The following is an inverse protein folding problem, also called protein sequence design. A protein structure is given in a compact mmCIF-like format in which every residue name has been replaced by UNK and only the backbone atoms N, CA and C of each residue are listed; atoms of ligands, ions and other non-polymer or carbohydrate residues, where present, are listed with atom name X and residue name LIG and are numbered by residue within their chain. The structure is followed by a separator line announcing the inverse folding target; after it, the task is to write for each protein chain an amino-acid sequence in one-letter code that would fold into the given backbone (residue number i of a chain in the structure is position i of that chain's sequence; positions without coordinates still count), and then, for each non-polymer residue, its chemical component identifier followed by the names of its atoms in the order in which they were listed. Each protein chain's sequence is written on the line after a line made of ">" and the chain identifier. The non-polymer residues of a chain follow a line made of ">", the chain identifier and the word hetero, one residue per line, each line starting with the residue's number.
data_IF_163688682693
#
_entry.id   IF_163688682693
#
_cell.length_a   1.000
_cell.length_b   1.000
_cell.length_c   1.000
_cell.angle_alpha   90.00
_cell.angle_beta   90.00
_cell.angle_gamma   90.00
#
_symmetry.space_group_name_H-M   'P 1'
#
loop_
_entity.id
_entity.type
_entity.pdbx_description
1 polymer ?
#
# COMPACT_ATOMS: atom_id res chain seq x y z
N UNK A 1 9.34 -3.45 -4.91
CA UNK A 1 9.66 -5.65 -3.93
C UNK A 1 8.83 -6.49 -5.15
N UNK A 2 9.36 -7.46 -4.98
CA UNK A 2 8.77 -8.70 -5.44
C UNK A 2 7.68 -9.07 -5.47
N UNK A 3 6.54 -9.14 -4.28
CA UNK A 3 5.42 -9.21 -4.62
C UNK A 3 4.43 -7.82 -5.30
N UNK A 4 4.74 -6.67 -4.45
CA UNK A 4 4.10 -5.61 -5.20
C UNK A 4 4.33 -6.03 -6.33
N UNK A 5 5.51 -6.07 -7.27
CA UNK A 5 4.85 -6.15 -8.59
C UNK A 5 4.63 -7.25 -9.38
N UNK A 6 4.73 -8.49 -8.50
CA UNK A 6 3.81 -9.52 -8.73
C UNK A 6 2.49 -9.54 -8.64
N UNK A 7 1.91 -8.41 -7.58
CA UNK A 7 0.18 -8.14 -7.62
C UNK A 7 0.21 -7.04 -8.94
N UNK A 8 1.24 -6.23 -8.84
CA UNK A 8 1.15 -4.96 -9.88
C UNK A 8 1.10 -5.48 -11.44
N UNK A 9 1.61 -6.64 -11.53
CA UNK A 9 1.50 -7.82 -12.84
C UNK A 9 -0.32 -8.78 -12.90
N UNK A 10 -0.40 -8.70 -11.90
CA UNK A 10 -2.17 -9.33 -11.93
C UNK A 10 -3.21 -8.83 -12.48
N UNK A 11 -4.23 -9.00 -13.73
CA UNK A 11 -5.41 -8.26 -14.18
C UNK A 11 -6.06 -7.73 -12.98
N UNK A 12 -6.24 -8.73 -11.85
CA UNK A 12 -7.05 -7.74 -10.65
C UNK A 12 -6.53 -7.18 -9.97
N UNK A 13 -5.06 -6.61 -9.84
CA UNK A 13 -4.58 -6.12 -9.28
C UNK A 13 -4.21 -6.64 -7.77
N UNK A 14 -4.89 -5.71 -6.49
CA UNK A 14 -5.02 -6.14 -4.86
C UNK A 14 -6.23 -6.63 -4.79
N UNK A 15 -6.25 -7.99 -4.60
CA UNK A 15 -7.04 -8.82 -4.17
C UNK A 15 -7.99 -8.36 -2.14
N UNK A 16 -8.93 -8.52 -1.90
CA UNK A 16 -9.33 -8.13 -0.69
C UNK A 16 -9.00 -9.38 0.00
N UNK A 17 -8.32 -9.92 0.57
CA UNK A 17 -7.80 -11.30 0.78
C UNK A 17 -6.90 -11.39 2.24
N UNK A 18 -6.67 -10.12 2.57
CA UNK A 18 -5.96 -10.38 4.00
C UNK A 18 -6.15 -8.86 4.91
N UNK A 19 -6.11 -8.81 6.12
CA UNK A 19 -6.67 -7.67 6.94
C UNK A 19 -6.07 -6.03 6.60
N UNK A 20 -4.81 -6.56 5.88
CA UNK A 20 -4.27 -5.11 4.90
C UNK A 20 -4.87 -5.05 3.87
N UNK A 21 -5.28 -5.75 3.05
CA UNK A 21 -5.77 -5.64 1.36
C UNK A 21 -7.03 -5.01 1.99
N UNK A 22 -7.81 -5.41 3.18
CA UNK A 22 -9.21 -4.72 2.83
C UNK A 22 -9.34 -3.27 3.58
N UNK A 23 -8.48 -2.68 3.79
CA UNK A 23 -7.90 -1.50 4.60
C UNK A 23 -7.82 -0.85 3.38
N UNK A 24 -7.15 -1.03 1.87
CA UNK A 24 -6.98 -0.36 0.94
C UNK A 24 -8.31 -0.43 -0.28
N UNK A 25 -9.59 -1.41 0.42
CA UNK A 25 -10.81 -1.85 -0.62
C UNK A 25 -11.26 0.41 -0.85
N UNK A 26 -11.34 0.47 -2.07
CA UNK A 26 -11.73 1.93 -2.91
C UNK A 26 -10.76 2.21 -2.48
N UNK A 27 -9.32 2.67 -2.22
CA UNK A 27 -8.70 3.39 -1.90
C UNK A 27 -7.48 3.48 -2.89
N UNK A 28 -6.99 2.22 -3.62
CA UNK A 28 -6.30 1.89 -4.78
C UNK A 28 -6.43 2.78 -6.15
N UNK A 29 -5.98 3.94 -6.56
CA UNK A 29 -5.53 3.66 -7.98
C UNK A 29 -4.78 2.93 -8.92
N UNK A 30 -4.86 3.09 -9.97
CA UNK A 30 -4.40 2.15 -10.90
C UNK A 30 -3.66 2.74 -12.39
N UNK A 31 -2.33 2.87 -12.64
CA UNK A 31 -1.72 3.42 -14.14
C UNK A 31 -1.54 2.62 -14.39
N UNK A 32 -1.66 2.38 -16.07
CA UNK A 32 -1.22 1.61 -17.07
C UNK A 32 0.40 1.81 -17.25
N UNK A 33 0.95 0.99 -17.20
CA UNK A 33 2.09 0.94 -17.82
C UNK A 33 2.70 1.43 -19.24
N UNK A 34 3.36 2.80 -19.41
CA UNK A 34 3.40 3.64 -20.68
C UNK A 34 4.69 3.26 -21.43
N UNK A 35 5.74 2.07 -20.79
CA UNK A 35 7.19 2.15 -21.14
C UNK A 35 8.12 2.37 -20.15
N UNK A 36 9.38 2.61 -20.09
CA UNK A 36 10.24 3.49 -19.41
C UNK A 36 10.25 4.93 -19.44
N UNK A 37 9.86 5.58 -18.27
CA UNK A 37 9.43 7.14 -18.00
C UNK A 37 10.69 8.17 -18.42
N UNK A 38 10.32 8.07 -20.07
CA UNK A 38 11.27 9.10 -20.74
C UNK A 38 10.52 10.43 -21.37
N UNK A 39 8.75 10.22 -20.71
CA UNK A 39 8.28 11.27 -21.60
C UNK A 39 7.77 11.86 -20.25
N UNK A 40 7.61 13.26 -20.53
CA UNK A 40 7.13 13.69 -19.33
C UNK A 40 6.04 14.43 -19.06
N UNK A 41 4.92 13.82 -20.23
CA UNK A 41 3.66 13.93 -20.37
C UNK A 41 3.07 13.17 -19.42
N UNK A 42 3.75 11.74 -19.24
CA UNK A 42 2.91 10.59 -18.14
C UNK A 42 2.40 11.50 -16.58
N UNK A 43 3.55 12.47 -16.52
CA UNK A 43 3.43 12.79 -15.27
C UNK A 43 1.94 13.18 -14.72
N UNK A 44 1.31 13.95 -15.95
CA UNK A 44 0.20 14.29 -15.96
C UNK A 44 -0.79 13.46 -15.43
N UNK A 45 -0.80 12.30 -16.42
CA UNK A 45 -1.58 11.07 -16.58
C UNK A 45 -1.30 10.51 -14.94
N UNK A 46 -0.30 10.48 -14.38
CA UNK A 46 0.07 9.88 -13.13
C UNK A 46 -0.63 10.54 -12.11
N UNK A 47 -0.87 11.93 -11.89
CA UNK A 47 -1.77 12.76 -10.76
C UNK A 47 -3.01 12.63 -11.27
N UNK A 48 -3.48 12.61 -12.54
CA UNK A 48 -4.65 12.67 -12.57
C UNK A 48 -5.48 11.36 -12.72
N UNK A 49 -4.72 10.02 -12.35
CA UNK A 49 -5.24 8.54 -12.13
C UNK A 49 -4.78 8.24 -10.71
N UNK A 50 -3.74 8.71 -9.86
CA UNK A 50 -3.58 9.18 -8.68
C UNK A 50 -5.24 9.96 -7.73
N UNK A 51 -5.70 10.70 -8.39
CA UNK A 51 -6.83 11.26 -8.38
C UNK A 51 -6.38 12.17 -6.44
N UNK A 52 -7.67 11.53 -5.68
CA UNK A 52 -7.61 11.86 -4.13
C UNK A 52 -7.14 10.65 -3.28
N UNK A 53 -6.44 9.64 -4.32
CA UNK A 53 -5.66 8.61 -3.36
C UNK A 53 -4.60 9.33 -2.77
N UNK A 54 -4.25 8.21 -1.86
CA UNK A 54 -2.79 8.34 -1.46
C UNK A 54 -2.35 6.61 -1.87
N UNK A 55 -2.68 5.97 -2.36
CA UNK A 55 -2.10 4.23 -3.13
C UNK A 55 -2.43 4.42 -4.26
N UNK A 56 -1.41 3.99 -5.34
CA UNK A 56 -1.62 3.55 -6.52
C UNK A 56 -0.68 2.62 -7.16
N UNK A 57 -1.24 1.44 -7.49
CA UNK A 57 -0.68 0.25 -8.32
C UNK A 57 -0.16 0.64 -9.80
N UNK A 58 1.07 0.65 -10.31
CA UNK A 58 1.17 1.05 -11.40
C UNK A 58 1.54 -0.32 -12.11
N UNK A 59 0.43 -0.80 -13.28
CA UNK A 59 0.54 -1.29 -13.71
C UNK A 59 1.89 -2.67 -13.96
N UNK A 60 2.07 -4.06 -14.39
CA UNK A 60 3.54 -4.65 -14.64
C UNK A 60 4.64 -3.23 -13.70
N UNK A 61 4.59 -2.87 -13.04
CA UNK A 61 6.25 -1.99 -12.30
C UNK A 61 6.27 -2.04 -10.88
N UNK A 62 4.94 -1.54 -10.20
CA UNK A 62 5.07 -1.83 -8.92
C UNK A 62 4.24 -0.69 -7.89
N UNK A 63 4.63 -0.73 -7.25
CA UNK A 63 3.52 -0.51 -5.49
C UNK A 63 4.01 1.42 -5.41
N UNK A 64 3.35 2.63 -5.39
CA UNK A 64 3.90 4.03 -5.45
C UNK A 64 2.77 4.23 -4.14
N UNK A 65 3.05 5.53 -3.02
CA UNK A 65 2.20 5.78 -1.66
C UNK A 65 2.90 7.11 -1.66
N UNK A 66 1.90 7.82 -1.53
CA UNK A 66 1.74 8.94 -0.84
C UNK A 66 1.60 9.34 0.50
N UNK A 67 1.76 10.58 1.20
CA UNK A 67 1.65 11.22 2.28
C UNK A 67 1.47 12.39 2.65
N UNK A 68 0.41 13.02 3.98
CA UNK A 68 0.72 14.01 4.12
C UNK A 68 2.50 14.44 5.08
N UNK A 69 2.42 13.39 5.64
CA UNK A 69 3.62 13.30 6.47
C UNK A 69 4.63 11.89 5.74
N UNK A 70 6.08 11.62 6.15
CA UNK A 70 6.70 10.72 5.93
C UNK A 70 6.22 9.58 6.37
N UNK A 71 5.86 9.75 8.03
CA UNK A 71 5.12 8.23 8.69
C UNK A 71 4.04 7.76 7.98
N UNK A 72 3.18 8.36 7.78
CA UNK A 72 2.21 7.87 6.98
C UNK A 72 2.13 7.30 5.31
N UNK A 73 3.51 7.86 4.63
CA UNK A 73 3.42 7.60 3.35
C UNK A 73 3.86 5.84 3.62
N UNK A 74 5.20 5.96 4.66
CA UNK A 74 5.70 4.89 5.15
C UNK A 74 4.77 3.79 5.63
N UNK A 75 3.85 3.82 6.48
CA UNK A 75 3.06 2.57 6.56
C UNK A 75 1.63 2.47 5.49
N UNK A 76 1.70 3.18 5.16
CA UNK A 76 0.97 2.92 3.37
C UNK A 76 1.34 1.96 3.14
N UNK A 77 2.75 2.22 1.97
CA UNK A 77 3.64 1.44 1.78
C UNK A 77 3.88 -0.26 2.47
N UNK A 78 4.08 0.07 3.69
CA UNK A 78 4.42 -0.88 4.45
C UNK A 78 3.38 -1.88 4.71
N UNK A 79 2.02 -1.85 4.93
CA UNK A 79 0.96 -2.29 4.65
C UNK A 79 0.22 -2.81 3.06
N UNK A 80 0.34 -2.19 2.41
CA UNK A 80 0.42 -2.52 1.06
C UNK A 80 1.34 -3.41 0.33
N UNK A 81 2.64 -3.52 0.89
CA UNK A 81 3.64 -4.59 0.52
C UNK A 81 3.27 -5.56 1.32
N UNK A 82 3.12 -5.29 2.77
CA UNK A 82 2.67 -6.92 3.34
C UNK A 82 0.96 -6.90 2.70
N UNK A 83 -0.31 -6.49 2.51
CA UNK A 83 -0.72 -7.10 1.77
C UNK A 83 -0.65 -8.28 -0.11
N UNK A 84 0.38 -7.41 -0.60
CA UNK A 84 1.08 -8.11 -1.79
C UNK A 84 1.26 -9.45 -1.58
N UNK A 85 2.38 -9.55 -0.20
CA UNK A 85 3.12 -10.71 -0.03
C UNK A 85 1.95 -11.81 0.53
N UNK A 86 1.16 -11.15 1.36
CA UNK A 86 -0.02 -12.38 1.47
C UNK A 86 -0.62 -12.85 0.46
N UNK A 87 -1.13 -11.99 -0.34
CA UNK A 87 -2.21 -12.50 -1.84
C UNK A 87 -1.24 -12.95 -2.56
N UNK A 88 0.23 -13.42 -2.62
CA UNK A 88 1.12 -14.17 -3.52
C UNK A 88 1.11 -15.66 -2.48
N UNK A 89 1.49 -15.32 -1.75
CA UNK A 89 1.09 -16.42 -0.33
C UNK A 89 -0.03 -17.42 -0.74
N UNK A 90 -1.10 -16.59 -0.45
CA UNK A 90 -2.59 -17.43 -0.56
C UNK A 90 -2.80 -17.90 -1.90
N UNK A 91 -3.02 -17.50 -2.61
CA UNK A 91 -2.43 -17.67 -4.22
C UNK A 91 -1.62 -19.01 -4.30
N UNK A 92 -0.70 -19.19 -4.05
CA UNK A 92 0.31 -20.34 -3.82
C UNK A 92 -0.22 -21.69 -3.54
N UNK A 93 -1.35 -21.55 -2.21
CA UNK A 93 -2.13 -22.64 -1.70
C UNK A 93 -3.10 -23.42 -3.08
N UNK A 94 -3.40 -22.50 -4.45
CA UNK A 94 -3.93 -23.58 -5.18
C UNK A 94 -5.75 -23.30 -4.98
N UNK A 95 -6.25 -23.17 -3.76
CA UNK A 95 -7.76 -23.19 -3.69
C UNK A 95 -8.04 -21.89 -4.03
N UNK A 96 -9.19 -21.76 -4.20
CA UNK A 96 -10.27 -20.57 -4.16
C UNK A 96 -10.05 -19.47 -2.91
N UNK A 97 -10.09 -18.31 -3.17
CA UNK A 97 -9.64 -17.68 -2.13
C UNK A 97 -11.04 -17.15 -1.48
N UNK A 98 -11.11 -16.75 0.09
CA UNK A 98 -12.06 -16.18 0.61
C UNK A 98 -12.15 -14.83 0.46
N UNK A 99 -13.07 -13.86 0.00
CA UNK A 99 -13.29 -12.68 0.07
C UNK A 99 -14.55 -11.69 0.98
N UNK A 100 -14.58 -11.08 1.63
CA UNK A 100 -15.57 -10.51 2.34
C UNK A 100 -16.63 -9.70 1.79
N UNK A 101 -17.92 -9.47 1.93
CA UNK A 101 -19.12 -8.84 1.09
C UNK A 101 -18.38 -7.47 1.28
N UNK A 102 -18.95 -6.88 0.27
CA UNK A 102 -18.46 -5.89 0.04
C UNK A 102 -19.04 -4.46 1.22
N UNK A 103 -20.11 -4.55 2.03
CA UNK A 103 -20.35 -4.18 3.67
C UNK A 103 -19.63 -4.08 4.20
N UNK A 104 -18.69 -5.15 4.11
CA UNK A 104 -17.95 -5.26 5.27
C UNK A 104 -15.86 -4.69 4.55
N UNK A 105 -16.14 -4.66 3.39
CA UNK A 105 -14.89 -4.45 3.03
C UNK A 105 -15.03 -2.69 2.89
N UNK A 106 -16.33 -1.84 2.72
CA UNK A 106 -16.29 -0.82 3.06
C UNK A 106 -16.21 -0.14 4.42
N UNK A 107 -17.01 -1.43 5.44
CA UNK A 107 -16.15 -0.61 6.81
C UNK A 107 -14.69 -0.99 7.19
N UNK A 108 -14.13 -2.30 6.88
CA UNK A 108 -12.53 -1.93 6.97
C UNK A 108 -11.91 -0.99 6.32
N UNK A 109 -12.14 -0.26 4.80
CA UNK A 109 -11.69 1.00 4.43
C UNK A 109 -11.59 2.08 5.59
N UNK A 110 -13.17 2.48 5.83
CA UNK A 110 -13.52 3.07 7.04
C UNK A 110 -13.08 3.51 8.63
N UNK A 111 -12.72 2.21 8.60
CA UNK A 111 -12.26 2.08 10.32
C UNK A 111 -10.87 1.91 10.41
N UNK A 112 -9.69 1.86 8.87
CA UNK A 112 -8.53 1.34 8.67
C UNK A 112 -7.54 2.94 8.94
N UNK A 113 -8.45 3.94 8.69
CA UNK A 113 -7.80 5.40 9.11
C UNK A 113 -7.82 5.68 11.09
N UNK A 114 -9.13 4.63 11.88
CA UNK A 114 -8.73 5.20 13.28
C UNK A 114 -8.30 4.11 13.76
N UNK A 115 -8.28 2.66 13.65
CA UNK A 115 -6.84 2.00 13.87
C UNK A 115 -5.52 2.30 13.58
N UNK A 116 -5.11 2.83 12.51
CA UNK A 116 -3.96 3.30 12.33
C UNK A 116 -3.29 4.80 13.68
N UNK A 117 -4.68 5.24 14.11
CA UNK A 117 -4.68 6.65 14.85
C UNK A 117 -4.76 5.83 16.45
N UNK A 118 -5.46 5.12 16.79
CA UNK A 118 -5.95 4.54 18.16
C UNK A 118 -5.23 4.50 18.79
N UNK A 119 -3.83 4.91 18.58
CA UNK A 119 -2.59 4.94 19.58
C UNK A 119 -2.38 5.99 20.00
N UNK A 120 -3.28 6.99 21.27
CA UNK A 120 -2.84 8.08 21.78
C UNK A 120 -2.94 9.09 20.96
N UNK A 121 -3.80 9.44 20.00
CA UNK A 121 -4.14 10.28 19.01
C UNK A 121 -2.70 10.73 18.22
N UNK A 122 -1.84 9.86 17.99
CA UNK A 122 -0.61 9.94 17.13
C UNK A 122 -0.86 10.34 15.64
N UNK A 123 -0.74 11.17 15.08
CA UNK A 123 -0.90 11.11 13.30
C UNK A 123 -0.28 9.18 12.90
N UNK A 124 -1.05 8.72 11.70
CA UNK A 124 -1.12 7.76 11.19
C UNK A 124 0.45 7.03 10.50
N UNK A 125 0.33 6.52 11.19
CA UNK A 125 1.77 5.43 10.51
C UNK A 125 2.84 6.18 12.40
N UNK A 126 2.74 7.09 12.93
CA UNK A 126 3.94 7.25 13.86
C UNK A 126 4.53 6.44 14.29
N UNK A 127 3.79 5.86 15.44
CA UNK A 127 3.54 4.85 16.18
C UNK A 127 4.79 3.69 16.04
N UNK A 128 4.14 3.71 14.60
CA UNK A 128 5.13 1.93 13.80
C UNK A 128 6.46 2.69 13.27
N UNK A 129 6.57 4.00 12.50
CA UNK A 129 7.27 4.57 12.07
C UNK A 129 8.39 4.78 13.24
N UNK A 130 8.18 5.25 14.21
CA UNK A 130 9.02 5.10 15.51
C UNK A 130 9.70 3.79 16.34
N UNK A 131 8.92 2.75 15.73
CA UNK A 131 9.45 1.97 15.91
C UNK A 131 10.49 1.14 15.29
N UNK A 132 10.41 1.75 13.80
CA UNK A 132 11.28 1.30 12.64
C UNK A 132 12.82 1.85 13.42
N UNK A 133 12.77 3.43 13.08
CA UNK A 133 13.66 3.96 13.63
C UNK A 133 14.81 3.91 14.63
N UNK A 134 13.69 3.08 15.96
CA UNK A 134 14.38 2.62 17.05
C UNK A 134 14.99 0.71 16.56
N UNK A 135 14.74 0.17 15.74
CA UNK A 135 15.50 -0.58 15.41
C UNK A 135 16.34 -0.31 14.30
N UNK A 136 16.10 0.55 13.73
CA UNK A 136 17.71 0.90 12.35
C UNK A 136 18.57 1.85 13.31
N UNK A 137 18.11 2.68 14.32
CA UNK A 137 19.62 2.81 15.40
C UNK A 137 20.24 2.09 15.67
N UNK A 138 19.40 0.98 15.84
CA UNK A 138 20.45 0.02 17.09
C UNK A 138 21.46 -0.81 15.96
N UNK A 139 20.76 -0.75 14.58
CA UNK A 139 21.21 -1.53 13.83
C UNK A 139 22.61 -0.32 13.25
N UNK A 140 22.40 0.32 12.83
CA UNK A 140 23.43 1.41 12.12
C UNK A 140 22.45 2.99 12.65
N UNK A 141 23.17 3.77 12.90
CA UNK A 141 22.59 4.95 13.11
C UNK A 141 23.35 6.08 12.19
N UNK A 142 23.82 5.54 11.26
CA UNK A 142 25.26 6.66 10.17
C UNK A 142 23.88 7.29 9.54
N UNK A 143 22.84 6.90 9.05
CA UNK A 143 21.90 7.45 8.67
C UNK A 143 21.63 8.84 8.84
N UNK A 144 21.35 9.29 9.93
CA UNK A 144 21.39 10.60 10.20
C UNK A 144 21.87 11.76 10.31
N UNK A 145 23.29 11.09 9.44
CA UNK A 145 24.05 12.21 9.30
C UNK A 145 24.70 12.42 7.67
#
# INVERSE_FOLDING_TARGET
>A
TVAGMAVAAQRFGLLPVSMPATGFHGRIAYHDYEGPSLNLDERKRLVADLGDKKVMILRTHGLLTCGNTLEEAFILMFRLQRACEIQIAAQAGGTALVTPPIEILNRAASLTDKFLTAHDGQPTGKLEFDSYLRLIDHKDPSYRN
#
